data_IF_993973677271
#
_entry.id   IF_993973677271
#
_cell.length_a   1.000
_cell.length_b   1.000
_cell.length_c   1.000
_cell.angle_alpha   90.00
_cell.angle_beta   90.00
_cell.angle_gamma   90.00
#
_symmetry.space_group_name_H-M   'P 1'
#
loop_
_entity.id
_entity.type
_entity.pdbx_description
1 polymer ?
#
# COMPACT_ATOMS: atom_id res chain seq x y z
N UNK A 1 11.77 9.17 17.47
CA UNK A 1 11.62 9.17 16.29
C UNK A 1 11.53 9.00 15.63
N UNK A 2 11.52 8.57 15.72
CA UNK A 2 11.06 8.36 15.05
C UNK A 2 10.70 7.73 14.35
N UNK A 3 10.93 8.01 14.20
CA UNK A 3 10.56 7.38 13.05
C UNK A 3 10.10 7.35 12.35
N UNK A 4 9.34 7.57 11.94
CA UNK A 4 9.68 7.42 11.53
C UNK A 4 9.26 7.28 10.29
N UNK A 5 9.80 6.73 9.77
CA UNK A 5 9.53 6.61 9.46
C UNK A 5 8.90 6.49 8.46
N UNK A 6 8.88 6.52 8.47
CA UNK A 6 8.46 6.99 7.69
C UNK A 6 8.08 6.74 6.53
N UNK A 7 6.45 7.30 6.18
CA UNK A 7 6.02 7.04 5.12
C UNK A 7 6.40 8.06 3.87
N UNK A 8 6.94 7.49 2.50
CA UNK A 8 7.49 8.16 1.77
C UNK A 8 5.94 8.89 0.68
N UNK A 9 6.41 9.60 0.03
CA UNK A 9 5.25 10.22 -0.79
C UNK A 9 4.67 9.20 -1.95
N UNK A 10 5.36 7.68 -1.70
CA UNK A 10 4.80 6.56 -2.70
C UNK A 10 3.40 5.73 -1.78
N UNK A 11 4.12 5.79 -0.33
CA UNK A 11 3.27 4.82 0.76
C UNK A 11 2.44 6.04 0.66
N UNK A 12 2.23 6.91 1.19
CA UNK A 12 0.87 7.87 1.02
C UNK A 12 0.03 7.26 -0.42
N UNK A 13 0.45 7.75 -1.15
CA UNK A 13 0.07 7.59 -2.35
C UNK A 13 -1.02 6.05 -2.49
N UNK A 14 -0.35 5.16 -1.94
CA UNK A 14 -0.67 3.60 -2.24
C UNK A 14 -1.98 3.38 -1.40
N UNK A 15 -2.02 4.18 0.06
CA UNK A 15 -2.56 4.13 0.97
C UNK A 15 -3.97 4.64 0.18
N UNK A 16 -3.61 6.15 -0.12
CA UNK A 16 -4.94 6.49 -0.84
C UNK A 16 -5.85 5.79 -1.67
N UNK A 17 -4.98 5.16 -2.84
CA UNK A 17 -5.86 4.46 -3.77
C UNK A 17 -6.47 3.01 -3.01
N UNK A 18 -5.90 2.48 -2.07
CA UNK A 18 -6.56 1.37 -1.51
C UNK A 18 -8.01 2.23 -0.65
N UNK A 19 -7.61 2.95 -0.28
CA UNK A 19 -8.66 3.36 0.85
C UNK A 19 -9.90 3.68 -0.26
N UNK A 20 -9.66 4.19 -1.61
CA UNK A 20 -10.36 4.11 -2.63
C UNK A 20 -10.90 3.43 -3.49
N UNK A 21 -10.36 2.05 -3.50
CA UNK A 21 -10.48 1.24 -3.80
C UNK A 21 -9.80 -0.18 -3.45
N UNK A 22 -10.23 -0.46 -2.60
CA UNK A 22 -9.38 -1.81 -2.03
C UNK A 22 -9.06 -2.99 -3.14
N UNK A 23 -9.86 -3.18 -4.24
CA UNK A 23 -9.68 -4.12 -5.07
C UNK A 23 -8.59 -4.10 -5.86
N UNK A 24 -8.09 -2.64 -5.55
CA UNK A 24 -6.70 -2.56 -7.01
C UNK A 24 -5.66 -3.70 -6.59
N UNK A 25 -5.52 -4.19 -8.29
CA UNK A 25 -4.52 -5.04 -7.94
C UNK A 25 -3.22 -4.68 -7.53
N UNK A 26 -1.88 -5.41 -7.32
CA UNK A 26 -0.64 -4.80 -7.26
C UNK A 26 -0.09 -4.47 -9.07
N UNK A 27 -0.55 -4.76 -9.97
CA UNK A 27 -0.36 -4.31 -11.07
C UNK A 27 -0.92 -2.77 -11.24
N UNK A 28 -1.85 -2.80 -11.12
CA UNK A 28 -3.26 -1.52 -11.11
C UNK A 28 -2.41 -0.41 -10.01
N UNK A 29 -1.77 -0.91 -9.23
CA UNK A 29 -1.11 -0.10 -7.78
C UNK A 29 0.02 0.33 -8.89
N UNK A 30 0.82 -0.51 -8.97
CA UNK A 30 1.89 -0.09 -9.69
C UNK A 30 2.16 1.06 -10.47
N UNK A 31 1.28 0.92 -11.84
CA UNK A 31 0.97 1.67 -12.96
C UNK A 31 0.23 3.06 -12.10
N UNK A 32 0.09 3.13 -11.28
CA UNK A 32 -0.71 4.46 -10.49
C UNK A 32 0.05 5.05 -10.42
N UNK A 33 1.54 4.77 -9.10
CA UNK A 33 2.39 5.19 -8.99
C UNK A 33 3.62 5.13 -9.44
N UNK A 34 3.39 4.50 -11.04
CA UNK A 34 4.96 4.71 -11.89
C UNK A 34 5.99 3.80 -11.45
N UNK A 35 5.69 2.53 -10.40
CA UNK A 35 6.75 1.73 -10.47
C UNK A 35 6.54 0.38 -10.91
N UNK A 36 7.34 -0.21 -11.20
CA UNK A 36 7.25 -1.74 -11.57
C UNK A 36 6.55 -2.60 -10.42
N UNK A 37 5.67 -3.81 -10.69
CA UNK A 37 4.94 -4.27 -9.35
C UNK A 37 5.34 -4.90 -8.15
N UNK A 38 7.34 -5.37 -8.66
CA UNK A 38 7.99 -6.09 -7.54
C UNK A 38 8.17 -5.01 -6.13
N UNK A 39 8.60 -3.97 -6.86
CA UNK A 39 8.81 -2.86 -5.50
C UNK A 39 7.49 -2.15 -5.32
N UNK A 40 6.28 -1.99 -5.67
CA UNK A 40 4.97 -1.97 -5.45
C UNK A 40 4.62 -2.90 -4.64
N UNK A 41 4.60 -4.35 -4.59
CA UNK A 41 4.13 -5.18 -3.72
C UNK A 41 4.96 -5.19 -2.29
N UNK A 42 6.19 -4.76 -2.66
CA UNK A 42 7.36 -4.56 -1.54
C UNK A 42 6.68 -3.35 -0.52
N UNK A 43 6.60 -2.80 -0.80
CA UNK A 43 5.72 -1.73 -0.07
C UNK A 43 4.33 -1.74 0.68
N UNK A 44 3.45 -2.26 -0.43
CA UNK A 44 2.44 -2.98 0.21
C UNK A 44 2.25 -4.05 1.14
N UNK A 45 3.11 -4.73 1.05
CA UNK A 45 3.56 -6.01 2.30
C UNK A 45 3.79 -5.08 3.47
N UNK A 46 4.92 -3.81 3.13
CA UNK A 46 5.25 -3.40 4.44
C UNK A 46 4.47 -2.79 5.26
N UNK A 47 3.18 -1.96 4.55
CA UNK A 47 2.48 -1.72 5.29
C UNK A 47 1.29 -1.91 5.86
N UNK A 48 1.19 -3.03 5.48
CA UNK A 48 0.31 -4.17 5.74
C UNK A 48 0.69 -4.46 7.37
N UNK A 49 2.18 -4.86 6.89
CA UNK A 49 2.79 -5.70 8.29
C UNK A 49 3.21 -4.40 9.58
N UNK A 50 3.71 -3.54 9.13
CA UNK A 50 3.23 -1.92 10.26
C UNK A 50 2.10 -1.29 10.40
N UNK A 51 0.88 -2.28 9.88
CA UNK A 51 -0.56 -2.18 10.16
C UNK A 51 -1.08 -0.58 9.72
N UNK A 52 -0.49 -0.20 8.53
CA UNK A 52 -1.12 1.12 8.25
C UNK A 52 -2.43 0.84 6.87
N UNK A 53 -2.16 -0.78 6.58
CA UNK A 53 -3.11 -1.41 5.65
C UNK A 53 -3.98 -2.58 6.22
N UNK A 54 -5.04 -2.20 6.72
CA UNK A 54 -5.90 -3.53 7.26
C UNK A 54 -6.00 -4.49 6.23
N UNK A 55 -6.19 -5.53 6.16
CA UNK A 55 -6.51 -6.69 5.73
C UNK A 55 -7.78 -6.58 5.12
N UNK A 56 -7.44 -5.67 3.72
CA UNK A 56 -8.62 -6.02 3.04
C UNK A 56 -8.96 -7.51 2.68
N UNK A 57 -10.30 -7.25 2.59
CA UNK A 57 -11.05 -8.30 2.26
C UNK A 57 -11.51 -9.35 3.59
N UNK A 58 -10.54 -8.74 4.32
CA UNK A 58 -11.25 -9.90 5.28
C UNK A 58 -12.14 -9.74 5.66
N UNK A 59 -12.32 -9.64 5.67
CA UNK A 59 -12.83 -10.41 6.28
C UNK A 59 -13.51 -10.68 6.87
N UNK A 60 -13.84 -10.91 6.95
CA UNK A 60 -14.07 -11.31 7.45
C UNK A 60 -14.57 -11.96 7.85
N UNK A 61 -14.79 -11.79 8.62
CA UNK A 61 -15.65 -12.61 8.87
C UNK A 61 -15.55 -12.33 9.21
#
# INVERSE_FOLDING_TARGET
>A
MTTEEKLDETDIRILKLLQQNSRLTVKELAARVHLSPSPTFERQKRLEREGYIQRYGAIVD
#
